data_IF_880654866925
#
_entry.id   IF_880654866925
#
_cell.length_a   1.000
_cell.length_b   1.000
_cell.length_c   1.000
_cell.angle_alpha   90.00
_cell.angle_beta   90.00
_cell.angle_gamma   90.00
#
_symmetry.space_group_name_H-M   'P 1'
#
loop_
_entity.id
_entity.type
_entity.pdbx_description
1 polymer ?
#
# COMPACT_ATOMS: atom_id res chain seq x y z
N UNK A 1 -38.50 -18.06 39.46
CA UNK A 1 -39.73 -18.18 38.87
C UNK A 1 -40.42 -18.94 39.00
N UNK A 2 -41.58 -18.69 39.99
CA UNK A 2 -42.20 -19.51 41.00
C UNK A 2 -43.51 -20.00 40.03
N UNK A 3 -43.49 -21.27 40.15
CA UNK A 3 -44.55 -22.13 38.51
C UNK A 3 -45.13 -22.76 39.91
N UNK A 4 -46.42 -23.10 39.85
CA UNK A 4 -47.47 -23.65 40.86
C UNK A 4 -47.84 -25.03 39.85
N UNK A 5 -47.33 -26.09 40.30
CA UNK A 5 -47.52 -27.39 39.62
C UNK A 5 -48.76 -28.34 39.61
N UNK A 6 -49.57 -28.03 38.19
CA UNK A 6 -51.33 -28.60 38.32
C UNK A 6 -50.93 -30.12 38.20
N UNK A 7 -50.11 -31.03 37.07
CA UNK A 7 -49.94 -31.73 37.17
C UNK A 7 -48.46 -32.10 36.55
N UNK A 8 -48.21 -33.52 37.07
CA UNK A 8 -46.77 -33.80 36.52
C UNK A 8 -46.86 -35.58 36.33
N UNK A 9 -46.67 -35.85 34.95
CA UNK A 9 -46.76 -37.40 34.52
C UNK A 9 -45.24 -37.80 33.75
N UNK A 10 -44.75 -39.26 33.43
CA UNK A 10 -43.57 -39.66 33.18
C UNK A 10 -44.63 -39.86 31.39
N UNK A 11 -43.78 -39.32 30.59
CA UNK A 11 -43.87 -39.27 29.23
C UNK A 11 -42.64 -40.12 28.66
N UNK A 12 -42.77 -41.37 28.76
CA UNK A 12 -41.35 -42.20 27.94
C UNK A 12 -41.55 -42.14 26.69
N UNK A 13 -42.22 -41.62 25.94
CA UNK A 13 -42.02 -41.66 24.58
C UNK A 13 -41.54 -40.11 24.22
N UNK A 14 -41.58 -38.91 25.20
CA UNK A 14 -40.16 -38.03 25.25
C UNK A 14 -38.81 -38.04 25.69
N UNK A 15 -37.81 -37.69 24.72
CA UNK A 15 -36.61 -37.26 25.37
C UNK A 15 -36.30 -36.35 25.49
N UNK A 16 -35.13 -36.13 26.53
CA UNK A 16 -34.12 -35.16 26.83
C UNK A 16 -33.56 -34.71 25.31
N UNK A 17 -33.56 -33.46 25.17
CA UNK A 17 -32.25 -32.69 23.84
C UNK A 17 -31.08 -32.57 24.42
N UNK A 18 -30.83 -33.08 25.58
CA UNK A 18 -29.49 -32.90 26.36
C UNK A 18 -28.85 -33.94 26.71
N UNK A 19 -29.83 -35.03 27.57
CA UNK A 19 -29.08 -36.06 27.79
C UNK A 19 -30.15 -37.73 27.05
N UNK A 20 -30.66 -37.19 26.61
CA UNK A 20 -31.74 -38.39 26.05
C UNK A 20 -32.68 -39.65 27.12
N UNK A 21 -32.32 -38.80 28.55
CA UNK A 21 -33.58 -39.11 29.23
C UNK A 21 -35.23 -39.46 29.15
N UNK A 22 -35.88 -40.04 29.65
CA UNK A 22 -37.54 -39.90 29.46
C UNK A 22 -38.32 -38.64 30.05
N UNK A 23 -38.75 -37.59 29.77
CA UNK A 23 -39.30 -36.78 30.22
C UNK A 23 -40.74 -36.82 30.72
N UNK A 24 -41.05 -35.96 31.44
CA UNK A 24 -42.31 -35.65 32.49
C UNK A 24 -42.78 -34.36 31.36
N UNK A 25 -44.38 -34.59 31.09
CA UNK A 25 -45.14 -33.79 30.73
C UNK A 25 -45.95 -33.05 32.09
N UNK A 26 -45.39 -31.59 31.92
CA UNK A 26 -45.87 -31.06 32.93
C UNK A 26 -46.58 -29.55 32.59
N UNK A 27 -47.96 -29.63 33.60
CA UNK A 27 -49.27 -28.75 33.28
C UNK A 27 -48.76 -28.15 35.09
N UNK A 28 -48.43 -26.67 34.42
CA UNK A 28 -48.29 -25.59 35.76
C UNK A 28 -48.77 -24.34 35.52
N UNK A 29 -49.16 -23.51 36.49
CA UNK A 29 -49.95 -22.06 36.42
C UNK A 29 -48.64 -20.90 36.77
N UNK A 30 -48.66 -20.17 35.92
CA UNK A 30 -47.76 -19.05 36.06
C UNK A 30 -48.68 -17.20 35.94
N UNK A 31 -48.74 -17.06 37.25
CA UNK A 31 -49.72 -15.66 37.51
C UNK A 31 -50.91 -15.40 36.77
N UNK A 32 -51.73 -16.85 36.41
CA UNK A 32 -52.67 -17.08 35.88
C UNK A 32 -52.70 -17.55 34.46
N UNK A 33 -51.45 -17.64 33.99
CA UNK A 33 -51.04 -18.15 32.71
C UNK A 33 -51.08 -19.96 32.86
N UNK A 34 -51.51 -20.87 32.01
CA UNK A 34 -51.41 -21.94 31.99
C UNK A 34 -50.33 -22.09 31.02
N UNK A 35 -49.26 -23.01 31.33
CA UNK A 35 -47.86 -23.63 30.87
C UNK A 35 -47.59 -24.67 30.66
N UNK A 36 -47.50 -25.52 29.67
CA UNK A 36 -47.66 -27.06 28.89
C UNK A 36 -45.85 -27.12 28.44
N UNK A 37 -45.01 -27.82 29.46
CA UNK A 37 -43.71 -27.70 29.12
C UNK A 37 -43.36 -29.22 29.13
N UNK A 38 -42.51 -29.62 28.34
CA UNK A 38 -41.49 -31.21 29.40
C UNK A 38 -40.39 -30.74 30.13
N UNK A 39 -40.27 -31.65 31.00
CA UNK A 39 -38.92 -31.58 32.51
C UNK A 39 -38.09 -32.61 32.30
N UNK A 40 -37.06 -33.08 31.83
CA UNK A 40 -36.09 -34.06 32.23
C UNK A 40 -36.24 -34.54 33.31
N UNK A 41 -36.18 -35.91 33.18
CA UNK A 41 -36.20 -37.01 34.41
C UNK A 41 -34.66 -36.43 35.19
N UNK A 42 -33.93 -36.14 34.29
CA UNK A 42 -32.32 -36.44 34.99
C UNK A 42 -31.58 -35.25 34.86
N UNK A 43 -31.66 -34.01 34.51
CA UNK A 43 -30.99 -32.92 34.40
C UNK A 43 -31.92 -31.58 33.99
N UNK A 44 -33.40 -31.93 35.04
CA UNK A 44 -33.85 -30.62 34.65
C UNK A 44 -33.97 -29.81 33.50
N UNK A 45 -33.76 -30.35 32.70
CA UNK A 45 -33.87 -29.42 31.40
C UNK A 45 -35.47 -29.70 31.03
N UNK A 46 -35.72 -28.25 30.73
CA UNK A 46 -37.42 -27.54 30.00
C UNK A 46 -38.01 -27.41 28.98
N UNK A 47 -38.31 -28.30 28.21
CA UNK A 47 -38.60 -27.67 26.42
C UNK A 47 -40.21 -27.49 26.60
N UNK A 48 -40.20 -26.08 26.43
CA UNK A 48 -41.45 -25.77 26.49
C UNK A 48 -41.83 -25.37 25.10
N UNK A 49 -43.27 -24.99 24.57
CA UNK A 49 -43.59 -24.69 23.19
C UNK A 49 -43.20 -24.11 22.46
N UNK A 50 -43.30 -24.07 20.86
CA UNK A 50 -42.53 -23.57 20.12
C UNK A 50 -42.89 -21.72 20.48
N UNK A 51 -44.24 -21.86 20.60
CA UNK A 51 -44.95 -20.10 20.65
C UNK A 51 -44.80 -19.77 22.16
N UNK A 52 -44.17 -19.84 23.34
CA UNK A 52 -43.54 -19.83 24.21
C UNK A 52 -42.30 -19.05 24.29
N UNK A 53 -42.46 -18.11 24.68
CA UNK A 53 -41.16 -16.54 24.85
C UNK A 53 -40.14 -16.87 26.55
N UNK A 54 -40.14 -18.60 27.02
CA UNK A 54 -40.09 -19.03 27.98
C UNK A 54 -38.78 -19.78 27.61
N UNK A 55 -37.60 -20.11 28.47
CA UNK A 55 -36.43 -20.49 28.20
C UNK A 55 -35.95 -21.06 29.25
N UNK A 56 -35.47 -22.66 29.82
CA UNK A 56 -34.91 -23.27 30.18
C UNK A 56 -33.86 -22.70 31.25
N UNK A 57 -33.82 -22.79 32.67
CA UNK A 57 -32.69 -22.20 33.27
C UNK A 57 -32.05 -23.41 34.16
N UNK A 58 -32.29 -25.00 33.42
CA UNK A 58 -31.21 -25.60 34.41
C UNK A 58 -29.53 -24.87 34.24
N UNK A 59 -28.45 -25.84 34.52
CA UNK A 59 -27.43 -25.43 34.74
C UNK A 59 -26.76 -25.32 33.32
N UNK A 60 -27.06 -26.59 32.68
CA UNK A 60 -26.53 -26.16 31.46
C UNK A 60 -26.55 -25.49 30.38
N UNK A 61 -28.50 -25.04 30.15
CA UNK A 61 -28.81 -24.35 29.67
C UNK A 61 -28.02 -22.89 29.68
N UNK A 62 -28.09 -22.61 31.22
CA UNK A 62 -27.37 -21.14 31.94
C UNK A 62 -26.36 -20.72 31.47
N UNK A 63 -25.21 -22.29 31.43
CA UNK A 63 -23.41 -22.28 31.06
C UNK A 63 -23.50 -21.69 29.81
N UNK A 64 -24.58 -22.19 28.72
CA UNK A 64 -24.74 -22.29 27.48
C UNK A 64 -24.76 -21.00 26.99
N UNK A 65 -25.90 -20.12 27.70
CA UNK A 65 -25.87 -18.87 27.81
C UNK A 65 -25.36 -17.70 27.74
N UNK A 66 -24.66 -17.87 28.67
CA UNK A 66 -23.50 -17.43 29.65
C UNK A 66 -22.33 -16.89 28.43
N UNK A 67 -22.18 -18.32 28.00
CA UNK A 67 -20.98 -18.66 27.17
C UNK A 67 -21.20 -17.99 25.44
N UNK A 68 -22.18 -17.97 24.99
CA UNK A 68 -23.02 -17.07 24.04
C UNK A 68 -23.32 -15.49 24.04
N UNK A 69 -23.51 -15.39 25.34
CA UNK A 69 -23.75 -13.78 25.66
C UNK A 69 -22.07 -13.23 25.91
N UNK A 70 -21.30 -14.26 26.20
CA UNK A 70 -19.97 -13.22 26.23
C UNK A 70 -18.97 -13.88 24.96
N UNK A 71 -19.74 -14.44 24.21
CA UNK A 71 -18.93 -14.68 22.93
C UNK A 71 -19.86 -13.12 21.86
N UNK A 72 -20.83 -12.69 22.02
CA UNK A 72 -21.68 -12.22 21.35
C UNK A 72 -20.90 -10.49 21.96
N UNK A 73 -20.52 -10.79 23.20
CA UNK A 73 -19.98 -9.24 23.61
C UNK A 73 -18.54 -9.08 23.07
N UNK A 74 -17.73 -10.63 22.73
CA UNK A 74 -16.05 -9.86 22.42
C UNK A 74 -16.66 -9.97 21.15
N UNK A 75 -18.25 -10.23 20.05
CA UNK A 75 -17.95 -9.66 18.92
C UNK A 75 -18.01 -7.93 18.78
N UNK A 76 -19.24 -7.89 19.66
CA UNK A 76 -18.97 -6.47 19.79
C UNK A 76 -18.28 -5.76 19.90
N UNK A 77 -17.63 -5.61 20.71
CA UNK A 77 -15.94 -5.77 21.45
C UNK A 77 -14.86 -5.28 19.95
N UNK A 78 -14.79 -6.32 19.52
CA UNK A 78 -15.01 -6.41 17.58
C UNK A 78 -14.91 -5.39 16.61
N UNK A 79 -16.04 -5.29 16.59
CA UNK A 79 -17.21 -4.22 16.08
C UNK A 79 -16.76 -2.87 16.39
N UNK A 80 -16.97 -2.80 17.78
CA UNK A 80 -16.24 -1.07 18.44
C UNK A 80 -15.01 -1.10 18.14
N UNK A 81 -14.38 -1.85 17.95
CA UNK A 81 -12.38 -1.40 17.60
C UNK A 81 -12.40 -1.02 16.36
N UNK A 82 -13.32 -1.58 15.24
CA UNK A 82 -13.51 -0.85 13.79
C UNK A 82 -13.50 0.32 13.29
N UNK A 83 -14.05 1.25 14.67
CA UNK A 83 -14.07 2.62 14.17
C UNK A 83 -13.20 3.46 14.50
N UNK A 84 -11.98 2.88 14.84
CA UNK A 84 -10.50 3.58 15.07
C UNK A 84 -9.72 3.22 13.28
N UNK A 85 -10.29 2.91 12.52
CA UNK A 85 -9.34 2.67 11.34
C UNK A 85 -9.66 3.92 10.33
N UNK A 86 -8.08 4.37 10.12
CA UNK A 86 -8.07 5.29 9.31
C UNK A 86 -8.24 4.98 7.92
N UNK A 87 -9.16 5.32 6.96
CA UNK A 87 -9.25 4.71 5.84
C UNK A 87 -9.10 6.23 4.78
N UNK A 88 -7.71 6.18 4.06
CA UNK A 88 -7.36 6.91 3.37
C UNK A 88 -8.48 7.03 2.06
N UNK A 89 -8.41 8.53 1.54
CA UNK A 89 -8.46 8.47 -0.13
C UNK A 89 -6.99 8.39 -0.53
N UNK A 90 -7.70 8.18 -2.07
CA UNK A 90 -6.79 7.78 -2.93
C UNK A 90 -5.86 9.07 -3.06
N UNK A 91 -6.44 10.36 -3.05
CA UNK A 91 -6.23 11.74 -3.20
C UNK A 91 -4.89 11.97 -1.87
N UNK A 92 -5.03 11.61 -0.62
CA UNK A 92 -4.45 11.79 0.45
C UNK A 92 -2.98 10.56 0.58
N UNK A 93 -3.05 9.97 -0.26
CA UNK A 93 -1.96 9.30 -0.33
C UNK A 93 -0.10 9.94 -0.80
N UNK A 94 0.78 9.48 -0.48
CA UNK A 94 2.00 10.38 -1.21
C UNK A 94 2.04 9.81 -2.64
N UNK A 95 2.60 10.66 -3.22
CA UNK A 95 3.28 10.64 -4.47
C UNK A 95 4.16 9.63 -4.76
N UNK A 96 4.96 9.34 -3.75
CA UNK A 96 5.56 7.91 -4.16
C UNK A 96 4.85 6.25 -4.04
N UNK A 97 3.50 6.37 -3.05
CA UNK A 97 2.75 5.41 -3.37
C UNK A 97 1.42 5.12 -3.94
N UNK A 98 0.96 6.70 -4.47
CA UNK A 98 0.45 6.00 -5.76
C UNK A 98 1.09 5.94 -7.20
N UNK A 99 2.36 6.35 -7.25
CA UNK A 99 3.26 5.54 -7.99
C UNK A 99 3.31 3.95 -8.13
N UNK A 100 3.80 3.75 -6.88
CA UNK A 100 4.27 2.28 -6.41
C UNK A 100 2.52 1.40 -6.74
N UNK A 101 1.58 1.94 -6.52
CA UNK A 101 0.41 1.37 -6.05
C UNK A 101 0.66 0.83 -8.03
N UNK A 102 0.34 2.21 -8.81
CA UNK A 102 0.06 2.24 -10.36
C UNK A 102 1.35 1.15 -10.71
N UNK A 103 2.08 1.00 -10.43
CA UNK A 103 3.31 -0.29 -11.28
C UNK A 103 2.88 -0.86 -10.72
N UNK A 104 2.19 -1.64 -9.59
CA UNK A 104 1.75 -2.70 -8.91
C UNK A 104 0.51 -3.38 -9.83
N UNK A 105 -0.31 -2.45 -10.01
CA UNK A 105 -1.64 -2.60 -10.70
C UNK A 105 -1.89 -2.43 -12.25
N UNK A 106 -1.26 -1.84 -12.99
CA UNK A 106 -1.15 -1.41 -14.50
C UNK A 106 -0.97 -2.33 -15.26
N UNK A 107 -0.60 -3.40 -14.85
CA UNK A 107 -0.93 -4.94 -15.68
C UNK A 107 -1.98 -5.95 -15.56
N UNK A 108 -2.56 -5.29 -14.22
CA UNK A 108 -3.12 -6.47 -13.79
C UNK A 108 -4.88 -6.26 -13.50
N UNK A 109 -5.00 -4.83 -13.12
CA UNK A 109 -6.65 -4.47 -13.24
C UNK A 109 -6.68 -3.60 -14.57
N UNK A 110 -6.86 -4.49 -15.53
CA UNK A 110 -7.02 -3.38 -16.99
C UNK A 110 -8.84 -4.46 -17.14
N UNK A 111 -9.55 -3.38 -18.34
CA UNK A 111 -10.80 -3.89 -18.63
C UNK A 111 -10.76 -5.14 -19.41
N UNK A 112 -10.03 -5.03 -20.27
CA UNK A 112 -9.48 -6.62 -21.10
C UNK A 112 -9.68 -7.79 -20.23
N UNK A 113 -9.02 -8.01 -18.91
CA UNK A 113 -8.23 -8.94 -18.23
C UNK A 113 -9.32 -8.89 -16.78
N UNK A 114 -10.07 -10.32 -16.83
CA UNK A 114 -10.88 -10.87 -15.79
C UNK A 114 -10.17 -11.34 -14.44
N UNK A 115 -9.88 -10.20 -13.42
CA UNK A 115 -8.93 -10.05 -12.53
C UNK A 115 -9.81 -9.88 -10.91
N UNK A 116 -9.37 -10.25 -10.07
CA UNK A 116 -10.09 -10.51 -8.56
C UNK A 116 -9.37 -9.09 -8.17
N UNK A 117 -10.31 -8.95 -6.79
CA UNK A 117 -10.11 -7.90 -6.04
C UNK A 117 -8.55 -7.97 -5.26
N UNK A 118 -8.18 -9.09 -5.43
CA UNK A 118 -6.94 -9.53 -4.51
C UNK A 118 -5.64 -9.14 -5.32
N UNK A 119 -4.87 -8.53 -4.42
CA UNK A 119 -3.68 -8.13 -4.73
C UNK A 119 -2.78 -9.72 -4.19
N UNK A 120 -2.56 -10.29 -5.16
CA UNK A 120 -1.44 -12.15 -4.83
C UNK A 120 0.13 -11.53 -4.98
N UNK A 121 0.23 -11.58 -3.66
CA UNK A 121 2.10 -10.54 -3.60
C UNK A 121 2.74 -11.89 -3.73
N UNK A 122 2.56 -13.05 -3.40
CA UNK A 122 3.37 -14.11 -3.78
C UNK A 122 3.56 -14.23 -4.94
N UNK A 123 2.53 -14.23 -5.74
CA UNK A 123 3.02 -14.53 -7.34
C UNK A 123 3.58 -13.42 -8.39
N UNK A 124 3.63 -12.01 -7.53
CA UNK A 124 4.07 -11.11 -7.77
C UNK A 124 5.27 -10.47 -7.87
N UNK A 125 5.77 -10.93 -6.42
CA UNK A 125 6.87 -10.41 -5.62
C UNK A 125 8.35 -9.99 -6.17
N UNK A 126 8.28 -10.88 -7.40
CA UNK A 126 9.76 -10.96 -8.10
C UNK A 126 9.50 -10.08 -9.40
N UNK A 127 8.58 -9.53 -9.88
CA UNK A 127 8.16 -8.69 -10.94
C UNK A 127 9.11 -7.56 -10.47
N UNK A 128 9.49 -6.55 -11.61
CA UNK A 128 10.37 -5.36 -11.55
C UNK A 128 9.23 -4.42 -11.10
N UNK A 129 8.31 -3.94 -9.89
CA UNK A 129 8.09 -3.09 -9.85
C UNK A 129 8.67 -1.83 -9.67
N UNK A 130 9.58 -2.03 -8.60
CA UNK A 130 10.51 -1.04 -8.18
C UNK A 130 12.23 -1.64 -8.85
N UNK A 131 13.18 -0.44 -8.34
CA UNK A 131 14.99 -1.00 -9.73
C UNK A 131 15.26 -2.11 -8.53
N UNK A 132 14.67 -2.61 -7.52
CA UNK A 132 15.35 -3.23 -6.86
C UNK A 132 14.34 -4.22 -5.56
N UNK A 133 14.78 -5.52 -5.51
CA UNK A 133 13.61 -6.01 -4.43
C UNK A 133 13.72 -5.56 -2.45
N UNK A 134 14.42 -5.14 -2.42
CA UNK A 134 14.60 -4.51 -0.96
C UNK A 134 14.31 -2.85 -1.36
N UNK A 135 14.15 -2.53 -2.06
CA UNK A 135 13.36 -1.30 -2.06
C UNK A 135 11.31 -1.69 -2.50
N UNK A 136 11.36 -2.62 -3.21
CA UNK A 136 9.97 -2.92 -3.20
C UNK A 136 9.33 -3.40 -2.08
N UNK A 137 10.14 -4.41 -1.52
CA UNK A 137 9.66 -4.78 -0.11
C UNK A 137 9.24 -3.87 0.84
N UNK A 138 10.05 -2.32 0.63
CA UNK A 138 9.85 -1.40 2.02
C UNK A 138 8.43 -1.01 1.97
N UNK A 139 7.98 -0.82 0.47
CA UNK A 139 7.27 0.05 0.09
C UNK A 139 5.94 -1.03 0.36
N UNK A 140 5.98 -2.01 -0.25
CA UNK A 140 4.98 -3.15 0.52
C UNK A 140 4.49 -3.22 2.07
N UNK A 141 5.89 -3.09 2.69
CA UNK A 141 5.71 -3.20 4.40
C UNK A 141 4.91 -1.32 4.60
N UNK A 142 5.52 -0.40 4.34
CA UNK A 142 4.96 1.06 4.61
C UNK A 142 3.50 0.47 4.05
N UNK A 143 3.36 0.39 2.93
CA UNK A 143 1.64 0.58 2.78
C UNK A 143 0.72 -0.64 3.52
N UNK A 144 1.39 -1.85 4.02
CA UNK A 144 0.69 -2.37 4.81
C UNK A 144 0.62 -1.96 6.67
N UNK A 145 1.73 -0.82 6.95
CA UNK A 145 2.08 -0.03 8.27
C UNK A 145 0.93 1.10 7.86
N UNK A 146 0.41 1.69 6.80
CA UNK A 146 -0.21 2.30 6.78
C UNK A 146 -2.00 2.29 6.49
N UNK A 147 -2.18 0.41 6.27
CA UNK A 147 -3.11 0.46 6.39
C UNK A 147 -4.04 0.71 4.95
N UNK A 148 -3.38 0.86 4.41
CA UNK A 148 -3.68 0.96 2.90
C UNK A 148 -3.46 -0.59 2.10
N UNK A 149 -2.78 -1.64 2.33
CA UNK A 149 -2.56 -2.58 1.68
C UNK A 149 -2.86 -3.75 3.51
N UNK A 150 -4.10 -4.42 3.54
CA UNK A 150 -4.78 -5.45 4.78
C UNK A 150 -4.79 -6.53 4.07
N UNK A 151 -4.26 -7.43 5.52
CA UNK A 151 -3.62 -9.09 4.77
C UNK A 151 -5.46 -9.71 4.90
N UNK A 152 -5.30 -10.50 3.81
CA UNK A 152 -7.10 -11.44 4.41
C UNK A 152 -7.27 -11.54 5.44
N UNK A 153 -6.35 -12.92 5.89
CA UNK A 153 -6.43 -13.01 7.08
C UNK A 153 -5.45 -13.10 7.92
N UNK A 154 -6.41 -12.09 9.02
CA UNK A 154 -5.18 -12.00 10.25
C UNK A 154 -4.37 -12.64 11.48
N UNK A 155 -4.69 -13.86 11.15
CA UNK A 155 -3.80 -14.86 11.49
C UNK A 155 -2.78 -15.73 11.12
N UNK A 156 -2.19 -15.75 9.78
CA UNK A 156 -1.63 -16.46 8.76
C UNK A 156 -0.75 -15.61 7.72
N UNK A 157 0.59 -15.43 7.83
CA UNK A 157 1.25 -14.97 7.22
C UNK A 157 0.35 -15.29 4.92
N UNK A 158 -0.70 -14.41 4.77
CA UNK A 158 -1.15 -14.96 3.39
C UNK A 158 -0.45 -14.61 2.29
N UNK A 159 0.53 -13.16 2.23
CA UNK A 159 0.85 -12.90 1.34
C UNK A 159 -0.24 -12.42 0.27
N UNK A 160 -1.32 -12.55 0.41
CA UNK A 160 -2.84 -11.93 0.24
C UNK A 160 -3.02 -10.47 0.85
N UNK A 161 -3.36 -9.72 -0.16
CA UNK A 161 -3.86 -8.03 0.17
C UNK A 161 -4.49 -7.74 -0.49
N UNK A 162 -5.61 -6.63 0.39
CA UNK A 162 -7.01 -5.82 -0.20
C UNK A 162 -6.48 -4.55 0.02
N UNK A 163 -7.04 -4.00 -1.12
CA UNK A 163 -6.37 -2.87 -1.32
C UNK A 163 -7.74 -1.54 -0.14
N UNK A 164 -7.68 -0.88 0.67
CA UNK A 164 -8.12 -0.48 1.81
C UNK A 164 -8.18 0.80 1.81
N UNK A 165 -8.90 1.73 0.29
CA UNK A 165 -8.53 2.94 0.02
C UNK A 165 -10.17 3.57 -0.33
N UNK A 166 -10.23 4.95 -0.60
CA UNK A 166 -11.35 5.26 -0.84
C UNK A 166 -11.13 5.92 -2.10
N UNK A 167 -11.95 6.18 -2.99
CA UNK A 167 -11.80 7.07 -4.15
C UNK A 167 -13.18 7.42 -4.60
N UNK A 168 -13.22 9.20 -4.17
CA UNK A 168 -14.24 9.98 -4.72
C UNK A 168 -15.57 9.56 -5.35
N UNK A 169 -16.25 9.60 -4.80
CA UNK A 169 -17.68 8.88 -5.52
C UNK A 169 -18.34 7.77 -4.94
N UNK A 170 -17.32 6.50 -4.40
CA UNK A 170 -17.13 5.09 -4.24
C UNK A 170 -16.59 4.74 -2.96
N UNK A 171 -17.86 4.56 -1.83
CA UNK A 171 -16.84 3.81 -0.43
C UNK A 171 -16.69 2.45 -0.35
N UNK A 172 -16.75 1.80 -1.87
CA UNK A 172 -15.85 0.53 -1.84
C UNK A 172 -15.11 0.26 -3.35
N UNK A 173 -14.45 1.14 -3.63
CA UNK A 173 -13.86 1.30 -5.50
C UNK A 173 -13.11 -0.32 -5.40
N UNK A 174 -13.39 -0.33 -6.80
CA UNK A 174 -12.50 -1.67 -7.40
C UNK A 174 -11.49 -1.35 -7.82
N UNK A 175 -10.39 -2.54 -7.78
CA UNK A 175 -8.85 -2.15 -8.05
C UNK A 175 -8.84 -1.60 -9.34
N UNK A 176 -9.90 -2.00 -10.84
CA UNK A 176 -10.03 -1.27 -11.90
C UNK A 176 -9.72 -0.05 -11.45
N UNK A 177 -11.13 0.48 -10.92
CA UNK A 177 -11.65 2.32 -10.45
C UNK A 177 -10.18 2.82 -9.84
N UNK A 178 -9.71 2.39 -8.92
CA UNK A 178 -8.14 2.88 -8.50
C UNK A 178 -6.99 2.77 -9.65
N UNK A 179 -7.24 1.85 -10.46
CA UNK A 179 -5.96 1.97 -11.09
C UNK A 179 -6.59 2.67 -12.71
N UNK A 180 -7.23 3.23 -12.77
CA UNK A 180 -7.94 3.91 -14.03
C UNK A 180 -7.57 5.38 -13.54
N UNK A 181 -7.75 5.74 -12.17
CA UNK A 181 -7.93 7.01 -11.89
C UNK A 181 -6.45 7.25 -11.62
N UNK A 182 -5.27 6.43 -11.24
CA UNK A 182 -3.89 6.71 -11.34
C UNK A 182 -3.80 6.86 -12.20
N UNK A 183 -3.87 5.94 -13.44
CA UNK A 183 -3.43 6.28 -14.84
C UNK A 183 -4.14 7.42 -15.39
N UNK A 184 -5.27 8.00 -15.05
CA UNK A 184 -5.44 9.05 -15.41
C UNK A 184 -4.26 10.48 -14.92
N UNK A 185 -4.07 10.14 -13.55
CA UNK A 185 -3.02 11.34 -13.05
C UNK A 185 -1.95 11.38 -13.52
N UNK A 186 -1.04 9.68 -13.99
CA UNK A 186 0.23 9.85 -14.46
C UNK A 186 0.61 9.78 -16.02
N UNK A 187 -0.47 9.42 -16.93
CA UNK A 187 -0.37 8.88 -18.10
C UNK A 187 -1.48 10.39 -18.72
N UNK A 188 -1.92 11.00 -18.20
CA UNK A 188 -2.18 12.10 -19.23
C UNK A 188 -1.64 13.21 -18.91
N UNK A 189 -1.05 13.26 -18.71
CA UNK A 189 -0.09 14.83 -18.81
C UNK A 189 -0.83 15.84 -18.11
N UNK A 190 -1.38 15.63 -16.60
CA UNK A 190 -1.98 16.22 -15.64
C UNK A 190 -3.55 16.94 -15.96
N UNK A 191 -3.69 16.30 -17.38
CA UNK A 191 -5.12 17.08 -17.70
C UNK A 191 -6.66 16.82 -17.01
N UNK A 192 -6.09 15.20 -16.15
CA UNK A 192 -7.58 15.40 -15.83
C UNK A 192 -7.10 14.63 -14.21
N UNK A 193 -6.00 15.72 -13.46
CA UNK A 193 -5.83 16.13 -12.35
C UNK A 193 -4.18 15.51 -12.00
N UNK A 194 -4.11 16.04 -10.92
CA UNK A 194 -2.40 15.81 -9.97
C UNK A 194 -2.48 14.54 -8.93
N UNK A 195 -1.54 13.85 -9.02
CA UNK A 195 -0.84 12.52 -7.96
C UNK A 195 -0.16 13.17 -7.00
N UNK A 196 0.41 14.45 -6.95
CA UNK A 196 1.17 15.21 -6.18
C UNK A 196 0.27 16.07 -5.37
N UNK A 197 0.67 16.32 -4.19
CA UNK A 197 0.61 17.90 -3.14
C UNK A 197 0.92 18.86 -3.67
N UNK A 198 2.85 18.32 -3.80
CA UNK A 198 3.76 19.81 -3.96
C UNK A 198 4.78 19.12 -5.04
N UNK A 199 5.83 20.03 -5.33
CA UNK A 199 6.79 20.25 -6.50
C UNK A 199 7.54 19.33 -5.87
N UNK A 200 8.27 19.60 -4.46
CA UNK A 200 9.41 18.74 -3.73
C UNK A 200 8.97 17.36 -3.39
N UNK A 201 7.25 16.84 -3.15
CA UNK A 201 7.50 15.64 -3.23
C UNK A 201 7.63 14.49 -4.37
N UNK A 202 7.58 15.29 -5.81
CA UNK A 202 7.61 14.75 -7.00
C UNK A 202 9.10 14.70 -6.69
N UNK A 203 9.99 15.67 -6.72
CA UNK A 203 11.50 16.29 -6.28
C UNK A 203 12.57 14.64 -5.95
N UNK A 204 11.53 14.39 -4.62
CA UNK A 204 11.81 13.93 -3.41
C UNK A 204 11.81 12.62 -4.11
N UNK A 205 10.41 11.95 -4.77
CA UNK A 205 10.20 10.60 -5.79
C UNK A 205 11.54 10.71 -7.08
N UNK A 206 12.25 11.24 -7.64
CA UNK A 206 12.66 11.52 -8.65
C UNK A 206 14.26 11.42 -8.34
N UNK A 207 14.33 11.72 -6.62
CA UNK A 207 16.26 11.52 -6.30
C UNK A 207 15.62 10.09 -5.73
N UNK A 208 14.79 9.70 -5.21
CA UNK A 208 14.68 8.54 -4.72
C UNK A 208 15.14 7.00 -5.77
N UNK A 209 14.59 7.47 -6.62
CA UNK A 209 14.07 6.38 -7.80
C UNK A 209 15.51 6.43 -8.66
N UNK A 210 16.21 7.06 -8.94
CA UNK A 210 17.26 7.42 -9.43
C UNK A 210 18.46 7.28 -8.52
N UNK A 211 18.37 6.95 -7.04
CA UNK A 211 19.42 6.58 -5.92
C UNK A 211 19.37 5.09 -5.92
N UNK A 212 17.78 4.44 -6.04
CA UNK A 212 17.44 2.73 -6.27
C UNK A 212 17.88 2.50 -7.67
N UNK A 213 17.91 3.03 -8.68
CA UNK A 213 18.63 2.82 -9.77
C UNK A 213 20.05 2.64 -9.59
N UNK A 214 20.99 3.34 -8.83
CA UNK A 214 22.41 3.37 -8.31
C UNK A 214 22.48 2.24 -7.77
N UNK A 215 21.68 1.94 -6.57
CA UNK A 215 21.68 0.83 -5.85
C UNK A 215 21.46 -0.58 -6.59
N UNK A 216 20.74 -0.30 -7.54
CA UNK A 216 20.50 -1.84 -8.56
C UNK A 216 21.51 -1.88 -9.72
N UNK A 217 22.31 -0.84 -9.89
CA UNK A 217 23.54 -0.69 -10.61
C UNK A 217 24.89 -1.30 -9.71
N UNK A 218 25.01 -1.01 -8.45
CA UNK A 218 25.68 -1.79 -7.91
C UNK A 218 25.78 -3.01 -7.59
N UNK A 219 24.24 -3.54 -7.25
CA UNK A 219 23.72 -5.04 -7.13
C UNK A 219 24.50 -5.76 -8.30
N UNK A 220 23.96 -5.40 -9.36
CA UNK A 220 24.44 -6.19 -10.58
C UNK A 220 25.84 -6.21 -10.91
N UNK A 221 26.54 -5.24 -10.70
CA UNK A 221 27.71 -5.41 -10.64
C UNK A 221 28.86 -6.25 -9.97
N UNK A 222 28.13 -6.25 -8.52
CA UNK A 222 28.40 -7.13 -7.11
C UNK A 222 28.37 -8.64 -7.69
N UNK A 223 27.09 -8.70 -8.03
CA UNK A 223 26.28 -10.10 -8.73
C UNK A 223 27.41 -10.89 -9.52
N UNK A 224 28.14 -10.27 -10.52
CA UNK A 224 29.25 -10.91 -11.23
C UNK A 224 30.34 -11.62 -10.18
N UNK A 225 30.67 -11.13 -9.35
CA UNK A 225 31.82 -11.45 -8.05
C UNK A 225 31.13 -12.64 -7.10
N UNK A 226 29.93 -12.51 -7.29
CA UNK A 226 29.01 -13.29 -5.68
C UNK A 226 29.10 -12.62 -4.39
N UNK A 227 29.61 -11.76 -4.87
CA UNK A 227 29.16 -10.25 -3.32
C UNK A 227 28.24 -9.62 -3.29
N UNK A 228 27.83 -9.40 -2.09
CA UNK A 228 26.13 -9.04 -2.14
C UNK A 228 26.72 -7.56 -1.41
N UNK A 229 26.09 -6.54 -1.75
CA UNK A 229 25.91 -4.97 -1.63
C UNK A 229 24.48 -4.45 -1.10
N UNK A 230 23.96 -3.67 -0.55
CA UNK A 230 22.97 -2.73 -0.65
C UNK A 230 22.92 -1.43 -0.07
N UNK A 231 22.11 -0.69 -0.36
CA UNK A 231 21.76 0.64 0.01
C UNK A 231 21.49 1.01 1.58
N UNK A 232 22.13 2.00 2.01
CA UNK A 232 22.14 2.85 3.19
C UNK A 232 21.77 3.88 3.10
N UNK A 233 20.98 4.63 4.31
CA UNK A 233 20.76 5.85 5.00
C UNK A 233 22.06 6.99 4.50
N UNK A 234 23.06 6.60 5.07
CA UNK A 234 24.19 7.83 4.65
C UNK A 234 25.04 7.54 3.39
N UNK A 235 24.60 6.26 2.67
CA UNK A 235 24.95 6.34 1.00
C UNK A 235 24.02 7.22 -0.11
N UNK A 236 23.03 6.93 0.57
CA UNK A 236 21.70 7.76 0.00
C UNK A 236 21.82 9.22 0.11
N UNK A 237 22.20 9.67 0.88
CA UNK A 237 22.71 11.24 1.74
C UNK A 237 23.77 11.94 0.72
N UNK A 238 24.76 10.53 0.26
CA UNK A 238 25.78 10.93 0.08
C UNK A 238 25.67 10.63 -2.15
N UNK A 239 24.83 9.95 -2.32
CA UNK A 239 24.26 10.18 -3.90
C UNK A 239 23.69 11.11 -3.56
N UNK A 240 22.73 11.77 -3.10
CA UNK A 240 21.73 12.74 -3.19
C UNK A 240 22.81 14.37 -3.61
N UNK A 241 24.11 14.56 -2.51
CA UNK A 241 24.65 15.01 -2.70
C UNK A 241 25.56 15.23 -4.58
N UNK A 242 25.61 13.85 -4.53
CA UNK A 242 26.55 13.98 -6.34
C UNK A 242 25.80 13.92 -7.52
N UNK A 243 24.58 13.72 -7.38
CA UNK A 243 23.70 13.98 -8.16
C UNK A 243 23.67 15.46 -8.46
N UNK A 244 23.61 16.70 -7.28
CA UNK A 244 23.90 17.80 -7.77
C UNK A 244 24.81 18.67 -8.66
N UNK A 245 25.92 17.64 -8.59
CA UNK A 245 26.94 18.06 -9.73
C UNK A 245 27.14 17.26 -10.66
N UNK A 246 26.81 15.79 -10.74
CA UNK A 246 27.20 14.79 -11.85
C UNK A 246 25.46 14.14 -12.28
N UNK A 247 25.88 13.81 -13.82
CA UNK A 247 24.85 12.70 -14.01
C UNK A 247 25.28 11.54 -13.69
N UNK A 248 23.75 10.71 -13.96
CA UNK A 248 23.89 9.26 -12.91
C UNK A 248 24.87 8.71 -14.15
N UNK A 249 25.18 8.08 -14.81
CA UNK A 249 25.80 7.65 -15.65
C UNK A 249 27.53 7.85 -15.13
N UNK A 250 28.05 9.22 -14.99
CA UNK A 250 28.66 9.56 -13.96
C UNK A 250 29.03 8.85 -12.63
N UNK A 251 27.87 8.89 -12.03
CA UNK A 251 27.63 8.41 -10.93
C UNK A 251 28.09 6.63 -10.82
N UNK A 252 27.74 5.82 -12.03
CA UNK A 252 27.83 4.80 -12.64
C UNK A 252 29.08 4.39 -12.73
N UNK A 253 30.00 5.57 -13.16
CA UNK A 253 31.25 5.57 -13.91
C UNK A 253 32.50 5.35 -12.54
N UNK A 254 31.78 6.07 -11.67
CA UNK A 254 32.65 6.26 -10.49
C UNK A 254 32.47 5.13 -9.45
N UNK A 255 31.43 4.42 -9.42
CA UNK A 255 30.80 3.52 -8.49
C UNK A 255 31.79 2.25 -9.27
N UNK A 256 31.53 1.69 -10.37
CA UNK A 256 32.07 0.88 -11.28
C UNK A 256 33.54 0.74 -10.57
N UNK A 257 34.26 1.92 -10.95
CA UNK A 257 35.76 2.20 -10.59
C UNK A 257 36.11 1.79 -8.92
N UNK A 258 35.65 2.21 -8.69
CA UNK A 258 35.61 2.21 -7.01
C UNK A 258 35.25 0.76 -6.30
N UNK A 259 34.46 0.01 -7.46
CA UNK A 259 34.00 -1.50 -6.61
C UNK A 259 35.06 -2.37 -7.20
N UNK A 260 35.39 -1.86 -8.72
CA UNK A 260 36.63 -2.86 -9.34
C UNK A 260 37.76 -2.53 -8.33
N UNK A 261 38.35 -1.56 -8.06
CA UNK A 261 39.73 -1.20 -7.07
C UNK A 261 39.26 -2.03 -6.07
N UNK A 262 38.65 -1.72 -5.15
CA UNK A 262 37.79 -2.28 -4.00
C UNK A 262 38.34 -4.19 -4.00
N UNK A 263 37.26 -5.04 -4.87
CA UNK A 263 37.84 -5.97 -5.08
C UNK A 263 38.95 -6.61 -5.81
N UNK A 264 39.90 -5.76 -6.77
CA UNK A 264 41.40 -6.00 -7.01
C UNK A 264 42.05 -6.14 -5.93
N UNK A 265 41.88 -5.49 -5.07
CA UNK A 265 42.54 -5.29 -3.16
C UNK A 265 41.41 -5.95 -2.24
N UNK A 266 40.83 -7.07 -2.69
CA UNK A 266 40.30 -8.23 -1.75
C UNK A 266 39.68 -7.74 -0.92
N UNK A 267 38.92 -6.34 -0.74
CA UNK A 267 38.60 -5.78 0.65
C UNK A 267 37.08 -6.07 0.75
N UNK A 268 36.43 -6.25 -0.57
CA UNK A 268 34.98 -6.18 -0.26
C UNK A 268 34.65 -8.05 0.04
N UNK A 269 33.35 -8.18 1.06
CA UNK A 269 32.89 -9.67 1.67
C UNK A 269 31.88 -10.04 1.24
N UNK A 270 32.35 -11.41 0.86
CA UNK A 270 30.91 -12.17 0.81
C UNK A 270 29.16 -11.28 0.36
N UNK A 271 29.32 -11.05 1.85
CA UNK A 271 27.83 -10.67 2.35
C UNK A 271 28.13 -9.05 3.02
N UNK A 272 27.24 -8.37 2.43
CA UNK A 272 26.74 -7.40 2.97
C UNK A 272 26.59 -6.98 4.64
N UNK A 273 27.38 -7.78 5.46
CA UNK A 273 26.61 -7.71 6.80
C UNK A 273 26.70 -6.38 7.39
N UNK A 274 25.60 -5.95 8.11
CA UNK A 274 25.73 -4.19 8.52
C UNK A 274 26.58 -3.25 7.35
N UNK A 275 26.02 -3.29 6.10
CA UNK A 275 26.44 -2.51 5.37
C UNK A 275 28.00 -2.58 5.04
N UNK A 276 29.26 -3.23 5.42
CA UNK A 276 30.35 -3.30 5.29
C UNK A 276 30.99 -2.74 4.05
N UNK A 277 30.40 -3.54 2.98
CA UNK A 277 30.60 -3.11 1.96
C UNK A 277 30.77 -1.68 1.26
N UNK A 278 29.29 -1.45 1.37
CA UNK A 278 28.17 -0.03 1.33
C UNK A 278 29.49 1.08 1.68
N UNK A 279 30.06 0.71 3.05
CA UNK A 279 30.23 1.92 3.72
C UNK A 279 31.79 2.32 3.18
N UNK A 280 32.36 0.97 2.83
CA UNK A 280 34.14 1.24 1.96
C UNK A 280 33.58 1.62 0.54
N UNK A 281 33.05 1.06 -0.24
CA UNK A 281 32.47 1.95 -1.17
C UNK A 281 32.31 3.11 -1.02
N UNK A 282 31.27 3.94 -0.04
CA UNK A 282 31.00 5.35 0.00
C UNK A 282 32.86 6.22 0.16
N UNK A 283 33.15 5.66 1.06
CA UNK A 283 34.43 6.00 1.97
C UNK A 283 35.50 6.53 0.46
N UNK A 284 35.23 5.06 -0.20
CA UNK A 284 36.28 5.23 -1.33
C UNK A 284 35.79 6.37 -2.59
N UNK A 285 34.69 6.57 -2.66
CA UNK A 285 34.14 6.98 -3.31
C UNK A 285 34.15 8.69 -2.86
N UNK A 286 34.06 8.94 -2.11
CA UNK A 286 34.13 10.51 -0.86
C UNK A 286 35.78 10.47 -1.43
N UNK A 287 36.73 9.61 -1.35
CA UNK A 287 38.04 10.31 -2.03
C UNK A 287 37.98 10.35 -3.28
N UNK A 288 37.58 9.67 -4.47
CA UNK A 288 37.54 10.09 -5.63
C UNK A 288 36.98 11.05 -5.51
N UNK A 289 36.24 11.75 -5.34
CA UNK A 289 35.42 12.73 -5.20
C UNK A 289 35.71 14.00 -4.79
N UNK A 290 36.70 14.21 -3.90
CA UNK A 290 37.33 15.36 -3.13
C UNK A 290 39.18 15.19 -4.68
N UNK A 291 39.29 14.08 -4.24
CA UNK A 291 40.48 14.32 -5.49
C UNK A 291 39.90 15.03 -7.27
N UNK A 292 39.20 14.17 -7.72
CA UNK A 292 38.71 14.72 -8.89
C UNK A 292 38.30 16.31 -8.85
N UNK A 293 37.40 17.07 -7.74
CA UNK A 293 37.78 18.29 -7.24
C UNK A 293 39.04 19.14 -7.25
N UNK A 294 39.77 18.75 -6.79
CA UNK A 294 41.30 19.37 -6.68
C UNK A 294 42.15 19.40 -7.75
N UNK A 295 42.35 18.03 -8.34
CA UNK A 295 42.72 18.24 -9.63
C UNK A 295 42.05 18.08 -10.66
N UNK A 296 40.51 18.45 -10.71
CA UNK A 296 39.90 18.91 -11.94
C UNK A 296 39.42 17.94 -12.93
N UNK A 297 39.92 16.30 -12.59
CA UNK A 297 39.34 15.39 -13.47
C UNK A 297 37.75 15.57 -14.24
N UNK A 298 37.88 15.44 -15.47
CA UNK A 298 36.93 15.08 -16.05
C UNK A 298 36.25 13.88 -15.71
N UNK A 299 35.00 13.77 -15.14
CA UNK A 299 34.28 12.65 -14.89
C UNK A 299 33.61 11.71 -16.22
N UNK A 300 34.03 10.57 -16.92
CA UNK A 300 33.43 9.78 -18.31
C UNK A 300 32.21 9.31 -17.48
N UNK A 301 30.64 9.27 -18.53
CA UNK A 301 29.83 8.95 -18.44
C UNK A 301 29.83 7.60 -18.99
N UNK A 302 29.45 6.90 -17.85
CA UNK A 302 28.88 5.43 -18.26
C UNK A 302 26.83 5.45 -18.25
N UNK A 303 26.80 5.20 -19.98
CA UNK A 303 25.56 4.48 -20.30
C UNK A 303 24.81 3.79 -19.38
N UNK A 304 23.55 3.75 -18.87
CA UNK A 304 22.94 2.80 -18.00
C UNK A 304 23.35 1.09 -19.06
N UNK A 305 23.35 0.04 -17.84
CA UNK A 305 23.83 -1.63 -19.00
C UNK A 305 21.99 -2.01 -19.56
N UNK A 306 22.27 -2.40 -20.60
CA UNK A 306 21.21 -3.02 -21.19
C UNK A 306 20.77 -4.14 -20.55
N UNK A 307 21.44 -4.66 -19.82
CA UNK A 307 20.50 -6.23 -19.19
C UNK A 307 20.20 -5.67 -18.01
N UNK A 308 20.30 -4.79 -17.75
CA UNK A 308 19.30 -4.28 -16.15
C UNK A 308 18.07 -3.70 -16.86
N UNK A 309 16.65 -4.03 -16.79
CA UNK A 309 15.69 -3.36 -17.41
C UNK A 309 15.27 -2.36 -16.32
N UNK A 310 14.35 -1.81 -16.66
CA UNK A 310 13.85 -0.59 -16.09
C UNK A 310 12.92 -1.31 -14.87
N UNK A 311 12.50 -0.35 -14.35
CA UNK A 311 11.81 -1.03 -13.54
C UNK A 311 9.92 -0.42 -13.96
N UNK A 312 8.90 -0.58 -13.42
CA UNK A 312 7.80 0.08 -13.64
C UNK A 312 7.34 1.38 -13.44
N UNK A 313 8.22 1.26 -12.14
CA UNK A 313 8.03 2.50 -11.48
C UNK A 313 9.04 3.66 -12.08
N UNK A 314 10.20 3.55 -12.58
CA UNK A 314 10.99 3.94 -13.52
C UNK A 314 10.25 4.49 -14.61
N UNK A 315 10.10 3.47 -15.60
CA UNK A 315 9.12 3.89 -16.74
C UNK A 315 7.82 4.89 -16.70
N UNK A 316 7.13 4.68 -15.39
CA UNK A 316 6.34 5.46 -15.14
C UNK A 316 6.91 6.77 -15.09
N UNK A 317 7.34 7.25 -14.06
CA UNK A 317 7.61 7.98 -13.78
C UNK A 317 8.91 9.23 -14.57
N UNK A 318 9.90 8.62 -15.30
CA UNK A 318 10.41 9.17 -16.08
C UNK A 318 10.65 9.54 -17.04
N UNK A 319 9.21 8.37 -18.09
CA UNK A 319 8.84 8.41 -19.42
C UNK A 319 7.43 9.00 -19.70
N UNK A 320 6.69 8.85 -18.77
CA UNK A 320 5.25 8.62 -19.29
C UNK A 320 5.16 10.23 -18.20
N UNK A 321 5.17 10.17 -17.04
CA UNK A 321 4.76 11.63 -16.38
C UNK A 321 5.87 12.90 -16.12
N UNK A 322 6.69 12.34 -16.46
CA UNK A 322 8.08 13.75 -16.47
C UNK A 322 8.30 13.45 -17.88
N UNK A 323 8.47 12.95 -18.68
CA UNK A 323 8.48 13.10 -20.46
C UNK A 323 9.65 13.36 -20.44
N UNK A 324 10.52 12.77 -19.88
CA UNK A 324 12.26 12.78 -20.01
C UNK A 324 12.69 11.25 -21.09
N UNK A 325 13.72 11.55 -21.81
CA UNK A 325 14.10 9.95 -22.41
C UNK A 325 15.33 9.87 -21.67
N UNK A 326 16.54 8.86 -21.76
CA UNK A 326 17.18 8.13 -21.53
C UNK A 326 18.58 9.51 -21.34
N UNK A 327 18.04 10.53 -21.91
CA UNK A 327 19.37 11.49 -21.14
C UNK A 327 18.97 12.02 -19.84
N UNK A 328 18.34 11.72 -18.80
CA UNK A 328 18.18 12.07 -17.21
C UNK A 328 19.66 10.86 -17.28
N UNK A 329 20.47 9.99 -17.96
CA UNK A 329 21.67 9.52 -17.26
C UNK A 329 22.59 10.12 -17.48
N UNK A 330 22.64 11.16 -18.49
CA UNK A 330 23.53 11.67 -19.26
C UNK A 330 23.87 13.17 -18.83
N UNK A 331 22.92 13.74 -18.58
CA UNK A 331 23.02 15.51 -18.15
C UNK A 331 22.44 15.29 -16.29
N UNK A 332 23.37 16.27 -15.70
CA UNK A 332 23.02 16.57 -14.24
C UNK A 332 21.35 16.27 -13.99
N UNK A 333 20.46 16.09 -13.21
CA UNK A 333 19.70 15.94 -12.77
C UNK A 333 18.77 17.27 -12.63
N UNK A 334 19.88 18.31 -11.64
CA UNK A 334 19.36 19.63 -11.84
C UNK A 334 18.65 20.52 -12.82
N UNK A 335 19.20 20.46 -14.36
CA UNK A 335 18.74 20.79 -15.34
C UNK A 335 17.47 20.04 -15.86
N UNK A 336 17.62 18.97 -15.89
CA UNK A 336 16.29 18.08 -16.33
C UNK A 336 15.25 18.46 -15.12
N UNK A 337 15.43 18.75 -13.78
CA UNK A 337 14.54 19.31 -13.11
C UNK A 337 13.84 20.61 -13.59
N UNK A 338 14.61 21.33 -13.12
CA UNK A 338 14.54 23.08 -14.00
C UNK A 338 13.70 23.23 -15.03
N UNK A 339 13.40 22.41 -15.85
CA UNK A 339 12.96 22.32 -16.83
C UNK A 339 11.27 21.91 -16.71
N UNK A 340 10.86 21.00 -15.98
CA UNK A 340 9.91 20.29 -15.46
C UNK A 340 9.13 21.37 -13.93
N UNK A 341 9.76 21.67 -13.81
CA UNK A 341 9.32 22.46 -12.14
C UNK A 341 8.32 23.55 -12.40
N UNK A 342 8.85 24.21 -13.18
CA UNK A 342 7.22 25.37 -13.52
C UNK A 342 6.34 24.43 -13.32
N UNK A 343 6.07 23.88 -14.78
CA UNK A 343 4.77 22.96 -14.76
C UNK A 343 4.37 22.62 -14.12
N UNK A 344 5.19 21.51 -12.87
CA UNK A 344 4.45 21.06 -12.01
C UNK A 344 4.10 21.96 -10.23
N UNK A 345 4.99 22.99 -10.82
CA UNK A 345 4.69 24.26 -9.39
C UNK A 345 3.25 25.01 -9.73
N UNK A 346 3.13 25.02 -11.10
CA UNK A 346 1.49 25.66 -11.39
C UNK A 346 0.23 24.90 -11.02
N UNK A 347 0.60 23.40 -11.52
CA UNK A 347 -0.53 22.55 -10.54
C UNK A 347 -0.84 22.50 -9.47
N UNK A 348 0.29 22.29 -8.04
CA UNK A 348 0.88 22.48 -6.66
C UNK A 348 0.05 23.35 -6.04
N UNK A 349 0.24 24.67 -7.00
CA UNK A 349 -0.50 25.89 -6.27
C UNK A 349 -1.75 26.22 -6.79
N UNK A 350 -2.55 25.98 -7.95
CA UNK A 350 -3.92 26.44 -8.35
C UNK A 350 -4.84 26.09 -7.61
N UNK A 351 -6.10 26.79 -7.16
CA UNK A 351 -6.81 26.26 -6.95
C UNK A 351 -8.06 26.87 -7.50
N UNK A 352 -9.64 26.73 -8.00
CA UNK A 352 -10.75 27.33 -8.37
C UNK A 352 -10.94 28.48 -7.55
N UNK A 353 -10.81 29.71 -8.55
CA UNK A 353 -10.78 30.97 -8.12
C UNK A 353 -12.12 31.32 -7.45
N UNK A 354 -13.21 30.19 -7.57
CA UNK A 354 -14.67 30.13 -6.71
C UNK A 354 -14.81 29.92 -5.65
N UNK A 355 -14.31 28.32 -5.31
CA UNK A 355 -14.54 27.81 -4.00
C UNK A 355 -13.29 27.45 -3.17
N UNK A 356 -11.97 27.16 -3.69
CA UNK A 356 -10.68 27.45 -3.49
C UNK A 356 -10.57 25.87 -3.69
N UNK A 357 -11.24 24.94 -4.52
CA UNK A 357 -10.67 23.47 -4.41
C UNK A 357 -9.84 23.23 -5.23
N UNK A 358 -8.70 22.37 -5.25
CA UNK A 358 -8.03 21.26 -5.88
C UNK A 358 -8.57 20.42 -6.61
N UNK A 359 -9.59 20.26 -7.02
CA UNK A 359 -10.06 18.94 -8.51
C UNK A 359 -10.27 19.95 -9.48
N UNK A 360 -9.34 20.20 -10.05
CA UNK A 360 -9.50 20.67 -11.44
C UNK A 360 -9.20 19.83 -12.60
N UNK A 361 -10.24 19.68 -13.86
CA UNK A 361 -9.93 19.66 -14.74
C UNK A 361 -8.78 20.61 -16.13
N UNK A 362 -8.12 20.43 -16.35
CA UNK A 362 -7.25 21.05 -17.49
C UNK A 362 -7.43 20.87 -18.92
N UNK A 363 -8.10 22.34 -19.37
CA UNK A 363 -8.36 21.99 -21.11
C UNK A 363 -7.12 22.68 -21.81
N UNK A 364 -6.55 22.10 -22.21
CA UNK A 364 -5.85 22.79 -23.00
C UNK A 364 -5.66 23.21 -24.52
N UNK A 365 -7.19 24.08 -24.68
CA UNK A 365 -7.87 24.29 -25.12
C UNK A 365 -6.75 25.85 -25.36
N UNK A 366 -6.21 25.97 -27.14
CA UNK A 366 -5.60 27.24 -27.80
C UNK A 366 -4.39 27.03 -27.39
N UNK A 367 -3.47 27.64 -28.35
CA UNK A 367 -2.01 27.82 -28.75
C UNK A 367 -1.09 28.33 -27.09
N UNK A 368 -2.26 29.49 -26.67
CA UNK A 368 -1.75 30.90 -26.22
C UNK A 368 -2.04 30.76 -24.02
N UNK A 369 -3.03 29.64 -23.96
CA UNK A 369 -3.84 29.80 -22.45
C UNK A 369 -3.94 28.00 -22.07
N UNK A 370 -4.02 28.05 -20.42
CA UNK A 370 -4.44 26.58 -20.28
C UNK A 370 -5.54 27.08 -19.31
N UNK A 371 -6.92 26.60 -19.78
CA UNK A 371 -8.17 26.26 -18.56
C UNK A 371 -8.18 25.36 -17.46
N UNK A 372 -8.43 26.04 -16.22
CA UNK A 372 -8.99 24.97 -15.41
C UNK A 372 -10.10 24.94 -15.29
N UNK A 373 -11.08 23.92 -15.07
CA UNK A 373 -12.49 23.71 -14.76
C UNK A 373 -12.76 22.95 -13.49
N UNK A 374 -13.10 23.43 -12.35
CA UNK A 374 -13.49 22.93 -11.37
C UNK A 374 -14.33 22.13 -11.69
N UNK A 375 -14.12 20.60 -11.04
CA UNK A 375 -14.90 19.28 -10.60
C UNK A 375 -16.41 19.95 -9.91
N UNK A 376 -16.00 20.60 -8.96
CA UNK A 376 -16.76 20.57 -7.71
C UNK A 376 -17.73 21.52 -7.70
N UNK A 377 -17.18 22.96 -8.78
CA UNK A 377 -18.01 23.84 -8.94
C UNK A 377 -18.30 24.74 -10.49
N UNK A 378 -17.76 24.11 -10.66
CA UNK A 378 -17.61 24.14 -12.41
C UNK A 378 -17.15 24.91 -13.36
N UNK A 379 -16.69 25.93 -12.40
CA UNK A 379 -15.71 27.49 -12.68
C UNK A 379 -14.66 27.39 -13.51
N UNK A 380 -14.97 27.76 -14.33
CA UNK A 380 -13.52 27.87 -15.66
C UNK A 380 -12.57 29.43 -15.16
N UNK A 381 -11.34 28.79 -15.07
CA UNK A 381 -10.16 29.99 -14.72
C UNK A 381 -9.09 29.84 -16.26
N UNK A 382 -8.87 30.62 -17.00
CA UNK A 382 -8.10 31.11 -17.77
C UNK A 382 -6.46 31.48 -17.43
N UNK A 383 -5.37 30.38 -17.91
CA UNK A 383 -4.30 31.00 -17.72
C UNK A 383 -3.81 31.15 -18.54
N UNK A 384 -2.74 32.26 -19.08
CA UNK A 384 -2.36 32.96 -20.24
C UNK A 384 -0.86 31.94 -20.16
N UNK A 385 -0.57 31.69 -21.25
CA UNK A 385 0.96 30.66 -21.24
C UNK A 385 2.07 31.91 -21.17
N UNK A 386 2.00 33.36 -20.90
CA UNK A 386 3.03 34.11 -21.48
C UNK A 386 3.63 34.71 -20.74
#
# INVERSE_FOLDING_TARGET
MDLQILQKQLDESSHCPLCQASMYWVEAEQYTQDIQFHECSHCEHRVFKPDSNMNCHCTQCTAQRKKQTQQALLQEQRKYKAKDEIIYSLNQLSFLHKLFLLSLLDGYAREDIQHDEIIHWKNIKYHEFTPNFLFQNHLIQDLVKLGILKPQDSGIETEHYYLNVRLDGYAEPSLFSITHQLRQWFYENLSLGVPFKSTDEVKDALYLLLYQEIVQFMQFYCRTWGIQIAGNRSFQAFCYRLMEGLAIGQIYYLIQTALEYLYKQKALQPRNDKFINTNLLKKTLEQYRERALAERWETSTLPRPHNIPFSKMSEVLLFKFLGYDENIFFQPVWKSWRKIEPRLNFYSVKRCMYCGSNDLVVDYDAKDYVSLICRQCKHQDHYFTR
#
